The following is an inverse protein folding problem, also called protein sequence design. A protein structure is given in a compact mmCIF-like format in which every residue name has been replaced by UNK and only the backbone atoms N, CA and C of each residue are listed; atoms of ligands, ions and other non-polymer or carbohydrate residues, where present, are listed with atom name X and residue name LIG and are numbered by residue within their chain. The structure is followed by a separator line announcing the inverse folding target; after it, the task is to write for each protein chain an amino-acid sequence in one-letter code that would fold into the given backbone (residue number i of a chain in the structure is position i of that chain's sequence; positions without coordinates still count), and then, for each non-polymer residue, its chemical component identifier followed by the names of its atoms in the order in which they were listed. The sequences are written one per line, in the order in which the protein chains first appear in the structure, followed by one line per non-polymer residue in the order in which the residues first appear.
data_IF_251002008559
#
_entry.id   IF_251002008559
#
_cell.length_a   1.000
_cell.length_b   1.000
_cell.length_c   1.000
_cell.angle_alpha   90.00
_cell.angle_beta   90.00
_cell.angle_gamma   90.00
#
_symmetry.space_group_name_H-M   'P 1'
#
loop_
_entity.id
_entity.type
_entity.pdbx_description
1 polymer ?
#
# COMPACT_ATOMS: atom_id res chain seq x y z
N UNK A 1 -21.32 -74.64 61.64
CA UNK A 1 -20.14 -74.25 61.62
C UNK A 1 -19.87 -73.30 60.49
N UNK A 2 -19.93 -72.05 61.11
CA UNK A 2 -20.06 -70.94 59.50
C UNK A 2 -18.86 -70.80 59.00
N UNK A 3 -18.85 -70.37 57.79
CA UNK A 3 -17.49 -70.02 56.92
C UNK A 3 -17.89 -68.66 56.79
N UNK A 4 -17.20 -67.75 56.53
CA UNK A 4 -16.62 -66.14 56.18
C UNK A 4 -16.87 -66.28 54.77
N UNK A 5 -17.30 -65.08 54.69
CA UNK A 5 -17.56 -64.77 53.44
C UNK A 5 -15.73 -63.54 53.08
N UNK A 6 -14.93 -64.05 52.31
CA UNK A 6 -14.16 -63.10 52.08
C UNK A 6 -14.42 -62.01 51.07
N UNK A 7 -15.19 -60.83 51.58
CA UNK A 7 -15.15 -59.67 50.66
C UNK A 7 -13.61 -58.83 50.21
N UNK A 8 -13.13 -59.15 48.74
CA UNK A 8 -12.47 -58.40 48.01
C UNK A 8 -12.99 -57.14 47.61
N UNK A 9 -11.99 -56.41 48.52
CA UNK A 9 -12.01 -54.96 48.24
C UNK A 9 -11.21 -54.88 47.41
N UNK A 10 -11.98 -54.45 45.99
CA UNK A 10 -11.05 -53.75 44.29
C UNK A 10 -10.98 -52.56 44.58
N UNK A 11 -9.09 -52.73 44.10
CA UNK A 11 -8.62 -51.28 43.82
C UNK A 11 -8.99 -50.67 42.80
N UNK A 12 -10.19 -49.49 43.04
CA UNK A 12 -10.34 -48.55 41.79
C UNK A 12 -9.04 -48.13 42.04
N UNK A 13 -8.22 -47.92 40.95
CA UNK A 13 -7.32 -47.32 40.44
C UNK A 13 -7.77 -46.18 39.76
N UNK A 14 -8.03 -45.38 40.44
CA UNK A 14 -8.39 -43.73 39.92
C UNK A 14 -7.18 -42.96 38.91
N UNK A 15 -7.08 -43.70 37.46
CA UNK A 15 -6.39 -42.89 36.67
C UNK A 15 -6.79 -41.83 36.40
N UNK A 16 -6.39 -40.63 37.16
CA UNK A 16 -6.57 -39.46 37.18
C UNK A 16 -5.90 -39.16 35.54
N UNK A 17 -6.61 -39.42 34.69
CA UNK A 17 -5.95 -38.88 33.27
C UNK A 17 -6.39 -37.25 33.51
N UNK A 18 -5.50 -36.45 33.38
CA UNK A 18 -5.23 -35.18 33.50
C UNK A 18 -5.95 -34.78 32.25
N UNK A 19 -6.83 -34.55 32.23
CA UNK A 19 -8.17 -34.15 30.98
C UNK A 19 -7.15 -32.64 30.41
N UNK A 20 -6.08 -32.67 29.83
CA UNK A 20 -5.51 -32.07 29.44
C UNK A 20 -6.30 -31.06 28.50
N UNK A 21 -6.71 -29.95 28.55
CA UNK A 21 -8.06 -29.14 28.11
C UNK A 21 -7.73 -28.75 26.44
N UNK A 22 -8.74 -29.32 25.80
CA UNK A 22 -8.49 -29.34 24.55
C UNK A 22 -7.99 -28.36 23.65
N UNK A 23 -7.12 -28.42 23.11
CA UNK A 23 -6.38 -27.19 22.31
C UNK A 23 -8.01 -26.56 21.48
N UNK A 24 -8.00 -25.16 21.53
CA UNK A 24 -8.55 -24.38 20.51
C UNK A 24 -8.70 -24.89 19.36
N UNK A 25 -9.61 -24.63 18.52
CA UNK A 25 -9.51 -24.98 16.95
C UNK A 25 -8.95 -24.34 15.94
N UNK A 26 -8.54 -24.65 15.06
CA UNK A 26 -7.54 -24.61 14.06
C UNK A 26 -8.17 -23.16 13.11
N UNK A 27 -7.56 -22.19 13.03
CA UNK A 27 -7.81 -20.52 12.52
C UNK A 27 -6.63 -20.82 11.03
N UNK A 28 -7.45 -20.60 9.98
CA UNK A 28 -6.64 -20.40 8.60
C UNK A 28 -6.68 -19.12 7.86
N UNK A 29 -5.38 -18.70 7.55
CA UNK A 29 -5.54 -17.62 6.88
C UNK A 29 -4.51 -17.47 5.35
N UNK A 30 -4.72 -16.91 4.35
CA UNK A 30 -4.12 -17.16 3.44
C UNK A 30 -3.45 -15.46 2.91
N UNK A 31 -2.47 -15.52 2.74
CA UNK A 31 -1.77 -14.23 1.95
C UNK A 31 -0.90 -14.21 0.74
N UNK A 32 -1.49 -14.05 -0.22
CA UNK A 32 -0.84 -14.26 -1.59
C UNK A 32 -1.28 -15.54 -1.78
N UNK A 33 0.16 -16.09 -2.03
CA UNK A 33 0.16 -17.80 -2.41
C UNK A 33 0.40 -18.59 -0.78
N UNK A 34 1.07 -17.52 -0.13
CA UNK A 34 1.44 -18.26 1.50
C UNK A 34 -0.20 -18.45 2.50
N UNK A 35 -0.08 -19.55 3.15
CA UNK A 35 -0.86 -19.78 3.56
C UNK A 35 -0.58 -20.07 5.58
N UNK A 36 -1.32 -20.27 6.76
CA UNK A 36 -0.88 -19.92 7.76
C UNK A 36 -2.23 -20.82 8.53
N UNK A 37 -1.79 -21.65 9.01
CA UNK A 37 -2.11 -22.27 10.51
C UNK A 37 -2.42 -21.94 11.66
N UNK A 38 -3.12 -21.46 12.52
CA UNK A 38 -2.73 -20.86 13.82
C UNK A 38 -3.96 -20.88 14.90
N UNK A 39 -3.53 -20.95 16.17
CA UNK A 39 -4.81 -21.38 17.10
C UNK A 39 -4.69 -19.81 18.46
N UNK A 40 -5.84 -19.35 18.56
CA UNK A 40 -5.68 -18.51 20.06
C UNK A 40 -6.05 -19.28 21.43
N UNK A 41 -4.78 -19.83 21.36
CA UNK A 41 -4.82 -20.70 22.87
C UNK A 41 -5.03 -19.52 24.00
N UNK A 42 -5.06 -18.29 24.07
CA UNK A 42 -5.62 -17.45 25.04
C UNK A 42 -7.32 -17.17 25.25
N UNK A 43 -7.63 -18.22 24.43
CA UNK A 43 -8.92 -18.38 24.82
C UNK A 43 -9.78 -19.62 25.86
N UNK A 44 -8.59 -20.40 26.06
CA UNK A 44 -9.03 -21.63 26.77
C UNK A 44 -7.66 -21.34 28.08
N UNK A 45 -7.95 -20.62 28.64
CA UNK A 45 -7.12 -20.38 29.51
C UNK A 45 -5.73 -21.74 30.29
N UNK A 46 -4.77 -21.80 30.49
CA UNK A 46 -4.04 -22.94 30.65
C UNK A 46 -3.70 -23.66 29.65
N UNK A 47 -4.55 -23.97 28.53
CA UNK A 47 -4.39 -24.75 27.00
C UNK A 47 -3.42 -24.96 26.66
N UNK A 48 -2.38 -23.70 26.30
CA UNK A 48 -1.24 -23.82 25.65
C UNK A 48 0.21 -24.51 26.78
N UNK A 49 -0.17 -24.66 27.68
CA UNK A 49 0.97 -25.39 29.01
C UNK A 49 0.36 -26.86 28.89
N UNK A 50 -0.89 -27.24 28.35
CA UNK A 50 -0.97 -28.88 28.03
C UNK A 50 -1.09 -29.47 26.53
N UNK A 51 -0.36 -28.17 25.63
CA UNK A 51 -0.05 -28.69 24.59
C UNK A 51 1.65 -29.30 24.28
N UNK A 52 1.66 -30.25 23.59
CA UNK A 52 2.94 -31.22 23.74
C UNK A 52 4.16 -29.96 23.17
N UNK A 53 5.03 -29.30 24.13
CA UNK A 53 6.17 -28.78 23.77
C UNK A 53 6.11 -28.84 22.22
N UNK A 54 7.37 -29.58 21.47
CA UNK A 54 7.52 -29.77 20.38
C UNK A 54 6.79 -29.24 19.28
N UNK A 55 5.32 -29.45 19.28
CA UNK A 55 4.43 -29.00 18.17
C UNK A 55 3.99 -27.66 18.80
N UNK A 56 3.91 -27.06 19.81
CA UNK A 56 3.81 -25.61 20.20
C UNK A 56 5.11 -24.49 19.34
N UNK A 57 6.50 -25.34 20.02
CA UNK A 57 7.40 -24.94 19.36
C UNK A 57 6.75 -24.33 17.28
N UNK A 58 6.99 -25.69 16.74
CA UNK A 58 6.66 -25.47 15.24
C UNK A 58 5.33 -24.80 14.93
N UNK A 59 4.24 -24.46 16.21
CA UNK A 59 3.09 -23.76 15.48
C UNK A 59 3.68 -21.98 15.81
N UNK A 60 4.70 -21.92 16.69
CA UNK A 60 4.53 -20.54 17.06
C UNK A 60 5.51 -20.16 16.02
N UNK A 61 6.41 -20.79 15.73
CA UNK A 61 8.06 -20.76 14.85
C UNK A 61 7.40 -20.43 13.30
N UNK A 62 6.14 -21.38 12.77
CA UNK A 62 5.60 -20.99 11.43
C UNK A 62 4.68 -19.77 11.60
N UNK A 63 4.56 -19.27 12.54
CA UNK A 63 3.12 -18.10 12.21
C UNK A 63 4.66 -16.48 12.69
N UNK A 64 5.68 -17.06 13.23
CA UNK A 64 6.57 -15.90 13.23
C UNK A 64 7.80 -15.52 11.98
N UNK A 65 7.50 -17.07 11.27
CA UNK A 65 8.45 -17.03 10.05
C UNK A 65 7.59 -16.31 8.76
N UNK A 66 6.01 -16.57 9.08
CA UNK A 66 5.00 -16.16 8.45
C UNK A 66 5.16 -14.37 8.37
N UNK A 67 5.07 -14.04 9.08
CA UNK A 67 4.95 -12.32 9.74
C UNK A 67 6.07 -11.69 9.22
N UNK A 68 7.55 -12.49 9.83
CA UNK A 68 9.01 -11.88 9.17
C UNK A 68 8.94 -11.74 7.54
N UNK A 69 8.18 -13.05 6.50
CA UNK A 69 8.41 -12.99 5.37
C UNK A 69 7.67 -12.22 4.56
N UNK A 70 5.98 -11.60 5.63
CA UNK A 70 5.62 -10.39 5.05
C UNK A 70 6.46 -9.00 5.14
N UNK A 71 6.97 -8.75 6.35
CA UNK A 71 7.51 -7.71 6.81
C UNK A 71 8.37 -7.53 5.35
N UNK A 72 9.65 -8.79 5.32
CA UNK A 72 10.52 -8.80 4.20
C UNK A 72 10.13 -8.92 2.29
N UNK A 73 9.53 -9.03 2.41
CA UNK A 73 8.63 -9.18 1.01
C UNK A 73 8.14 -7.58 0.58
N UNK A 74 7.57 -6.92 1.78
CA UNK A 74 7.41 -5.42 1.68
C UNK A 74 7.82 -4.71 1.80
N UNK A 75 9.29 -4.69 2.16
CA UNK A 75 10.54 -3.87 2.62
C UNK A 75 10.60 -2.77 1.88
N UNK A 76 10.40 -2.68 0.47
CA UNK A 76 10.49 -1.74 -0.51
C UNK A 76 9.47 -1.37 -1.42
N UNK A 77 8.40 -1.47 -0.83
CA UNK A 77 6.90 -1.50 -1.76
C UNK A 77 6.69 0.30 -1.54
N UNK A 78 7.22 1.09 -0.75
CA UNK A 78 7.12 2.61 -1.14
C UNK A 78 7.99 3.24 -1.97
N UNK A 79 8.86 2.23 -2.65
CA UNK A 79 10.25 2.34 -3.55
C UNK A 79 9.93 2.24 -4.95
N UNK A 80 9.05 3.68 -6.15
CA UNK A 80 8.58 3.22 -7.00
C UNK A 80 9.28 2.56 -8.44
N UNK A 81 11.02 2.89 -8.03
CA UNK A 81 11.97 2.11 -9.10
C UNK A 81 11.82 0.76 -8.45
N UNK A 82 11.89 0.09 -7.87
CA UNK A 82 11.80 -1.28 -7.09
C UNK A 82 11.43 -2.25 -7.99
N UNK A 83 11.64 -3.45 -8.68
CA UNK A 83 11.20 -4.19 -9.63
C UNK A 83 10.07 -4.92 -9.66
N UNK A 84 9.68 -5.04 -8.22
CA UNK A 84 8.76 -5.83 -7.52
C UNK A 84 8.09 -4.59 -7.10
N UNK A 85 7.53 -3.77 -7.29
CA UNK A 85 6.76 -2.93 -6.32
C UNK A 85 4.93 -3.27 -6.66
N UNK A 86 4.86 -3.34 -7.83
CA UNK A 86 3.23 -4.44 -7.83
C UNK A 86 3.02 -5.11 -6.79
N UNK A 87 3.93 -6.12 -6.76
CA UNK A 87 3.26 -7.36 -6.35
C UNK A 87 3.40 -7.36 -4.94
N UNK A 88 4.74 -6.26 -4.34
CA UNK A 88 4.31 -5.64 -2.88
C UNK A 88 3.72 -4.99 -2.31
N UNK A 89 3.21 -4.26 -3.30
CA UNK A 89 1.62 -3.10 -2.58
C UNK A 89 0.41 -3.96 -2.86
N UNK A 90 0.75 -5.01 -3.62
CA UNK A 90 -0.74 -5.78 -2.97
C UNK A 90 -0.29 -6.80 -2.26
N UNK A 91 0.88 -7.36 -1.73
CA UNK A 91 1.19 -7.83 -0.63
C UNK A 91 0.75 -6.90 0.99
N UNK A 92 1.00 -5.76 0.66
CA UNK A 92 0.60 -5.06 1.49
C UNK A 92 -0.92 -4.80 1.68
N UNK A 93 -1.68 -4.31 0.80
CA UNK A 93 -3.16 -4.50 0.60
C UNK A 93 -3.85 -5.81 1.05
N UNK A 94 -3.45 -7.06 0.96
CA UNK A 94 -3.51 -8.10 1.57
C UNK A 94 -3.28 -8.36 2.53
N UNK A 95 -2.11 -7.69 3.51
CA UNK A 95 -1.64 -7.96 4.80
C UNK A 95 -2.89 -7.18 5.67
N UNK A 96 -2.84 -6.19 4.75
CA UNK A 96 -3.93 -5.00 5.86
C UNK A 96 -5.29 -5.83 6.16
N UNK A 97 -5.70 -6.80 5.08
CA UNK A 97 -6.87 -7.23 5.35
C UNK A 97 -6.60 -8.29 6.42
N UNK A 98 -5.68 -9.02 6.86
CA UNK A 98 -5.57 -10.44 6.96
C UNK A 98 -4.70 -10.20 8.19
N UNK A 99 -3.86 -9.63 8.27
CA UNK A 99 -2.75 -10.31 9.34
C UNK A 99 -3.44 -9.44 10.87
N UNK A 100 -3.81 -8.37 11.49
CA UNK A 100 -4.41 -8.04 12.33
C UNK A 100 -4.97 -9.12 13.19
N UNK A 101 -5.73 -9.89 12.85
CA UNK A 101 -6.08 -11.20 14.14
C UNK A 101 -4.59 -11.95 14.65
N UNK A 102 -4.06 -12.10 13.40
CA UNK A 102 -2.71 -13.22 13.37
C UNK A 102 -1.85 -12.64 14.45
N UNK A 103 -1.89 -11.50 14.01
CA UNK A 103 -0.37 -11.20 15.41
C UNK A 103 -0.70 -10.57 16.54
N UNK A 104 -2.06 -10.28 16.96
CA UNK A 104 -3.31 -10.20 17.98
C UNK A 104 -2.90 -11.35 18.99
N UNK A 105 -3.46 -12.46 18.30
CA UNK A 105 -3.33 -13.63 18.52
C UNK A 105 -2.31 -14.40 19.04
N UNK A 106 -0.60 -14.04 17.71
CA UNK A 106 0.19 -14.52 18.50
C UNK A 106 1.41 -13.97 19.46
N UNK A 107 0.70 -12.69 19.27
CA UNK A 107 1.42 -11.54 20.74
C UNK A 107 0.48 -12.33 21.97
N UNK A 108 -0.65 -12.79 22.02
CA UNK A 108 -1.38 -12.78 23.37
C UNK A 108 -1.18 -14.27 23.52
N UNK A 109 -1.10 -15.63 22.66
CA UNK A 109 0.05 -16.98 22.88
C UNK A 109 1.27 -16.36 23.43
N UNK A 110 2.29 -15.83 22.97
CA UNK A 110 3.70 -15.69 23.51
C UNK A 110 3.37 -14.72 25.02
N UNK A 111 2.50 -13.91 25.06
CA UNK A 111 2.16 -13.29 26.72
C UNK A 111 2.10 -14.96 27.79
N UNK A 112 0.72 -15.30 27.19
CA UNK A 112 0.27 -16.48 28.36
C UNK A 112 1.28 -17.66 28.35
N UNK A 113 2.51 -17.84 26.68
CA UNK A 113 3.61 -18.99 27.09
C UNK A 113 4.59 -18.71 28.44
N UNK A 114 4.32 -17.27 28.80
CA UNK A 114 5.25 -17.39 30.46
C UNK A 114 4.65 -18.08 31.14
N UNK A 115 3.51 -18.26 31.53
CA UNK A 115 2.73 -19.24 32.35
C UNK A 115 3.07 -20.70 32.80
N UNK A 116 3.34 -21.24 31.53
CA UNK A 116 3.65 -22.29 31.53
C UNK A 116 5.44 -23.21 31.73
N UNK A 117 5.46 -23.80 32.72
CA UNK A 117 6.97 -24.30 33.35
C UNK A 117 7.86 -24.69 32.12
N UNK A 118 7.72 -24.96 31.12
CA UNK A 118 8.15 -25.45 29.86
C UNK A 118 9.07 -23.98 29.29
N UNK A 119 8.41 -22.90 29.62
CA UNK A 119 8.83 -21.56 29.37
C UNK A 119 10.09 -21.04 29.44
N UNK A 120 10.90 -21.40 30.23
CA UNK A 120 12.27 -21.21 30.50
C UNK A 120 13.26 -22.06 29.71
N UNK A 121 12.74 -23.26 29.47
CA UNK A 121 13.78 -24.48 28.36
C UNK A 121 13.88 -23.81 26.89
N UNK A 122 14.79 -24.51 26.19
CA UNK A 122 15.01 -24.07 24.73
C UNK A 122 13.92 -24.91 24.36
N UNK A 123 12.87 -24.73 23.33
CA UNK A 123 14.03 -23.39 22.52
C UNK A 123 12.68 -22.10 22.59
N UNK A 124 12.10 -21.57 23.76
CA UNK A 124 11.04 -20.87 24.18
C UNK A 124 11.65 -19.31 24.00
N UNK A 125 12.23 -19.45 25.32
CA UNK A 125 12.78 -17.81 25.49
C UNK A 125 13.34 -17.03 24.07
N UNK A 126 13.93 -17.87 22.98
CA UNK A 126 13.92 -17.00 21.78
C UNK A 126 13.05 -17.44 20.93
N UNK A 127 12.18 -18.19 20.91
CA UNK A 127 10.96 -17.86 20.05
C UNK A 127 9.79 -16.77 20.42
N UNK A 128 9.59 -16.90 21.65
CA UNK A 128 9.09 -15.40 22.55
C UNK A 128 9.59 -14.28 22.23
N UNK A 129 10.98 -14.04 22.29
CA UNK A 129 11.87 -12.99 21.68
C UNK A 129 11.79 -12.90 20.08
N UNK A 130 12.03 -13.68 19.40
CA UNK A 130 12.01 -13.22 17.80
C UNK A 130 10.21 -13.38 17.42
N UNK A 131 9.24 -14.42 18.09
CA UNK A 131 7.88 -13.90 18.31
C UNK A 131 7.77 -12.52 18.66
N UNK A 132 7.79 -12.22 19.27
CA UNK A 132 7.45 -10.74 19.62
C UNK A 132 7.64 -9.27 19.24
N UNK A 133 9.31 -9.65 18.27
CA UNK A 133 9.67 -8.47 17.15
C UNK A 133 9.48 -8.54 16.32
N UNK A 134 8.89 -10.13 15.39
CA UNK A 134 8.24 -10.11 14.58
C UNK A 134 7.00 -9.22 14.36
N UNK A 135 6.13 -9.79 15.34
CA UNK A 135 4.04 -9.08 15.32
C UNK A 135 4.66 -7.66 15.40
N UNK A 136 5.69 -7.24 16.61
CA UNK A 136 6.26 -5.65 16.18
C UNK A 136 6.38 -4.98 15.11
N UNK A 137 7.48 -5.51 14.27
CA UNK A 137 7.88 -5.23 12.89
C UNK A 137 6.61 -5.32 11.66
N UNK A 138 5.48 -6.37 11.91
CA UNK A 138 4.51 -6.68 10.89
C UNK A 138 3.31 -5.44 11.38
N UNK A 139 3.23 -4.99 12.47
CA UNK A 139 2.34 -4.42 13.11
C UNK A 139 2.77 -2.54 12.72
N UNK A 140 3.95 -2.43 12.50
CA UNK A 140 4.53 -1.05 12.53
C UNK A 140 4.13 -0.93 10.94
N UNK A 141 4.40 -2.10 10.18
CA UNK A 141 4.18 -2.25 8.68
C UNK A 141 2.93 -2.24 8.21
N UNK A 142 2.24 -2.55 8.90
CA UNK A 142 0.52 -2.59 8.99
C UNK A 142 0.23 -0.71 8.88
N UNK A 143 0.82 -0.18 9.99
CA UNK A 143 0.68 1.04 10.02
C UNK A 143 0.92 2.19 9.07
N UNK A 144 2.53 1.81 8.39
CA UNK A 144 2.43 2.33 7.30
C UNK A 144 1.86 2.04 6.11
N UNK A 145 1.55 1.35 6.13
CA UNK A 145 0.28 1.12 4.78
C UNK A 145 -0.59 2.10 3.54
N UNK A 146 -1.57 2.24 4.95
CA UNK A 146 -2.16 3.56 4.31
C UNK A 146 -1.81 4.93 3.54
N UNK A 147 -0.82 4.99 3.94
CA UNK A 147 0.52 6.18 3.66
C UNK A 147 1.25 5.71 2.23
N UNK A 148 1.88 4.55 2.16
CA UNK A 148 2.55 4.03 1.19
C UNK A 148 1.74 3.59 0.03
N UNK A 149 0.17 2.74 0.27
CA UNK A 149 -0.39 2.39 -0.44
C UNK A 149 -0.97 4.21 -1.00
N UNK A 150 -1.12 5.14 -0.96
CA UNK A 150 -2.04 6.54 -1.28
C UNK A 150 -0.69 7.20 -2.37
N UNK A 151 0.13 7.16 -2.07
CA UNK A 151 1.45 7.67 -2.47
C UNK A 151 1.79 6.35 -3.53
N UNK A 152 1.53 5.49 -3.85
CA UNK A 152 1.23 4.82 -5.05
C UNK A 152 0.19 5.01 -5.71
N UNK A 153 -0.76 4.95 -5.14
CA UNK A 153 -2.08 5.47 -6.17
C UNK A 153 -2.25 6.28 -6.84
N UNK A 154 -1.64 7.87 -6.04
CA UNK A 154 -1.24 9.19 -6.57
C UNK A 154 -0.30 9.06 -7.69
N UNK A 155 0.79 7.77 -7.61
CA UNK A 155 1.58 8.38 -8.72
C UNK A 155 1.15 7.25 -10.12
N UNK A 156 0.26 6.90 -9.54
CA UNK A 156 -0.76 5.68 -10.97
C UNK A 156 -1.41 6.80 -11.52
N UNK A 157 -2.32 7.79 -10.44
CA UNK A 157 -3.24 8.63 -11.34
C UNK A 157 -2.52 9.42 -12.03
N UNK A 158 -0.83 10.37 -11.73
CA UNK A 158 -0.70 10.89 -12.23
C UNK A 158 0.24 10.17 -13.49
N UNK A 159 0.24 9.44 -13.66
CA UNK A 159 1.46 8.47 -14.91
C UNK A 159 0.18 8.47 -15.73
N UNK A 160 -0.86 8.23 -15.35
CA UNK A 160 -1.95 7.99 -16.37
C UNK A 160 -2.51 9.17 -16.82
N UNK A 161 -2.33 10.35 -15.94
CA UNK A 161 -2.69 11.85 -16.60
C UNK A 161 -2.07 12.12 -17.47
N UNK A 162 -0.34 12.00 -17.61
CA UNK A 162 0.36 12.38 -18.56
C UNK A 162 0.59 11.50 -19.70
N UNK A 163 -0.19 10.53 -18.80
CA UNK A 163 -0.38 9.82 -21.32
C UNK A 163 -1.44 9.91 -21.72
N UNK A 164 -2.74 10.29 -20.82
CA UNK A 164 -3.49 10.84 -21.82
C UNK A 164 -3.68 12.42 -21.82
N UNK A 165 -3.07 13.04 -21.18
CA UNK A 165 -2.38 14.73 -21.38
C UNK A 165 -1.78 14.91 -22.99
N UNK A 166 -1.07 13.69 -22.95
CA UNK A 166 -0.58 14.12 -24.68
C UNK A 166 -1.18 13.46 -25.72
N UNK A 167 -2.10 12.82 -25.68
CA UNK A 167 -3.73 12.87 -26.63
C UNK A 167 -4.53 14.03 -26.40
N UNK A 168 -4.58 14.80 -25.42
CA UNK A 168 -5.71 15.69 -25.10
C UNK A 168 -4.90 17.10 -25.50
N UNK A 169 -3.50 17.51 -25.79
CA UNK A 169 -2.88 17.87 -26.30
C UNK A 169 -2.88 18.40 -27.99
N UNK A 170 -2.88 16.68 -28.16
CA UNK A 170 -2.68 16.70 -29.84
C UNK A 170 -4.00 16.90 -30.72
N UNK A 171 -4.93 16.43 -29.84
CA UNK A 171 -6.15 16.66 -30.41
C UNK A 171 -6.40 18.20 -30.17
N UNK A 172 -6.44 18.69 -29.12
CA UNK A 172 -6.64 20.47 -28.83
C UNK A 172 -6.19 21.07 -30.16
N UNK A 173 -5.20 21.01 -30.57
CA UNK A 173 -3.91 21.29 -31.24
C UNK A 173 -4.74 21.28 -32.81
N UNK A 174 -5.14 19.90 -32.92
CA UNK A 174 -5.99 19.75 -34.36
C UNK A 174 -7.20 19.97 -34.37
N UNK A 175 -8.51 20.07 -33.25
CA UNK A 175 -9.64 20.73 -33.04
C UNK A 175 -9.15 22.39 -33.13
N UNK A 176 -8.29 23.51 -32.53
CA UNK A 176 -8.37 24.55 -32.88
C UNK A 176 -6.95 25.11 -33.61
N UNK A 177 -6.13 24.66 -33.57
CA UNK A 177 -5.38 25.24 -34.93
C UNK A 177 -5.44 24.56 -36.08
N UNK A 178 -5.47 26.03 -37.20
CA UNK A 178 -5.62 25.88 -38.45
C UNK A 178 -4.47 25.51 -39.13
N UNK A 179 -4.57 25.12 -40.75
CA UNK A 179 -3.13 24.29 -40.98
C UNK A 179 -2.23 25.77 -41.43
N UNK A 180 -2.67 26.52 -41.69
CA UNK A 180 -1.91 28.08 -41.75
C UNK A 180 -1.91 29.39 -40.81
N UNK A 181 -1.28 28.98 -39.56
CA UNK A 181 -1.14 29.50 -38.62
C UNK A 181 0.10 30.57 -38.72
N UNK A 182 -0.57 31.91 -38.55
CA UNK A 182 0.54 33.01 -38.43
C UNK A 182 1.33 33.06 -37.17
N UNK A 183 2.63 33.39 -37.44
CA UNK A 183 3.43 34.00 -36.14
C UNK A 183 3.03 34.87 -35.52
N UNK A 184 2.65 35.36 -34.54
CA UNK A 184 2.10 36.43 -33.62
C UNK A 184 1.05 36.45 -33.66
N UNK A 185 0.20 35.27 -33.64
CA UNK A 185 -1.32 35.26 -33.81
C UNK A 185 -1.78 35.25 -32.09
N UNK A 186 -1.02 34.62 -31.14
CA UNK A 186 -1.16 34.06 -30.06
C UNK A 186 -2.63 34.11 -29.57
N UNK A 187 -2.77 32.80 -30.76
CA UNK A 187 -4.16 31.95 -30.47
C UNK A 187 -3.84 30.56 -29.61
N UNK A 188 -4.18 30.49 -28.47
CA UNK A 188 -3.94 29.63 -27.64
C UNK A 188 -4.88 28.40 -27.86
N UNK A 189 -4.52 27.17 -27.56
CA UNK A 189 -5.26 25.96 -27.93
C UNK A 189 -5.45 24.84 -26.46
N UNK A 190 -4.63 25.00 -26.08
CA UNK A 190 -4.12 23.85 -24.33
C UNK A 190 -3.56 24.54 -23.63
N UNK A 191 -4.26 24.76 -22.43
CA UNK A 191 -2.71 24.98 -21.17
C UNK A 191 -2.52 23.65 -20.31
N UNK A 192 -1.54 23.49 -20.05
CA UNK A 192 -0.86 22.43 -18.70
C UNK A 192 -0.75 22.85 -17.76
N UNK A 193 -1.10 22.96 -16.53
CA UNK A 193 -0.61 22.44 -14.86
C UNK A 193 0.52 21.31 -14.69
N UNK A 194 1.71 21.20 -14.50
CA UNK A 194 2.66 20.35 -14.27
C UNK A 194 2.49 19.72 -12.68
N UNK A 195 3.25 18.57 -12.36
CA UNK A 195 2.96 18.48 -10.81
C UNK A 195 3.71 19.82 -9.69
N UNK A 196 4.67 20.32 -10.54
CA UNK A 196 5.12 21.14 -9.73
C UNK A 196 4.77 22.32 -9.37
N UNK A 197 3.77 22.55 -9.89
CA UNK A 197 2.98 24.10 -9.97
C UNK A 197 3.08 24.66 -11.11
N UNK A 198 3.90 24.12 -11.90
CA UNK A 198 4.51 24.70 -13.33
C UNK A 198 3.26 25.06 -14.18
N UNK A 199 2.48 26.23 -14.52
CA UNK A 199 1.77 25.88 -15.78
C UNK A 199 2.25 26.56 -17.27
N UNK A 200 2.02 25.70 -18.20
CA UNK A 200 2.85 26.38 -19.26
C UNK A 200 1.38 26.21 -20.53
N UNK A 201 1.19 27.44 -20.92
CA UNK A 201 0.30 27.63 -22.30
C UNK A 201 0.93 27.86 -24.07
N UNK A 202 -0.38 26.75 -24.38
CA UNK A 202 0.14 26.25 -25.38
C UNK A 202 -0.15 26.87 -26.71
N UNK A 203 0.51 28.18 -28.12
CA UNK A 203 -0.01 28.23 -28.78
C UNK A 203 0.11 28.09 -29.94
N UNK A 204 -0.98 28.25 -31.03
CA UNK A 204 -0.95 27.38 -32.65
C UNK A 204 0.63 27.52 -33.55
N UNK A 205 0.98 28.80 -33.17
CA UNK A 205 2.28 29.10 -33.57
C UNK A 205 3.14 28.34 -32.83
N UNK A 206 3.40 27.52 -31.98
CA UNK A 206 4.62 27.23 -31.55
C UNK A 206 5.13 28.10 -30.49
N UNK A 207 5.15 29.26 -30.12
CA UNK A 207 4.89 29.38 -29.08
C UNK A 207 4.59 29.13 -27.97
N UNK A 208 5.14 29.21 -26.46
CA UNK A 208 4.94 28.85 -25.29
C UNK A 208 5.33 30.00 -24.09
N UNK A 209 3.89 30.07 -23.28
CA UNK A 209 4.22 30.76 -21.98
C UNK A 209 4.10 30.07 -20.81
N UNK A 210 5.32 30.47 -20.12
CA UNK A 210 5.55 29.10 -18.67
C UNK A 210 5.38 30.43 -17.60
N UNK A 211 4.69 30.19 -16.32
CA UNK A 211 4.72 30.54 -15.06
C UNK A 211 4.89 29.82 -13.64
N UNK A 212 5.60 29.78 -13.14
CA UNK A 212 5.60 29.02 -11.60
C UNK A 212 4.98 28.88 -11.10
N UNK A 213 4.47 28.77 -10.14
CA UNK A 213 3.10 29.09 -8.93
C UNK A 213 3.77 29.85 -8.23
N UNK A 214 2.45 31.07 -8.77
CA UNK A 214 2.63 32.21 -8.20
C UNK A 214 3.62 33.48 -9.05
N UNK A 215 4.50 33.02 -9.89
CA UNK A 215 5.37 33.73 -10.69
C UNK A 215 4.63 34.45 -11.51
N UNK A 216 5.09 35.55 -12.05
CA UNK A 216 4.92 36.11 -13.43
C UNK A 216 4.78 35.12 -14.58
N UNK A 217 3.77 35.33 -15.29
CA UNK A 217 3.94 34.30 -16.58
C UNK A 217 5.19 35.13 -17.70
N UNK A 218 5.92 34.41 -18.35
CA UNK A 218 7.53 34.16 -19.34
C UNK A 218 6.55 34.03 -20.75
N UNK A 219 7.32 34.36 -21.25
CA UNK A 219 7.36 33.95 -23.00
C UNK A 219 8.37 33.55 -23.18
N UNK A 220 8.08 32.27 -23.84
CA UNK A 220 9.50 31.11 -24.63
C UNK A 220 9.17 31.21 -25.71
N UNK A 221 10.19 32.06 -26.65
CA UNK A 221 10.74 31.90 -28.00
C UNK A 221 11.57 30.64 -28.41
N UNK A 222 11.25 29.70 -29.23
CA UNK A 222 11.66 28.71 -29.48
C UNK A 222 12.64 29.19 -30.77
N UNK A 223 13.71 28.34 -30.94
CA UNK A 223 15.20 28.99 -31.55
C UNK A 223 14.50 28.82 -33.27
N UNK A 224 13.31 27.97 -32.96
CA UNK A 224 13.43 27.67 -35.01
C UNK A 224 12.30 28.55 -35.42
N UNK A 225 12.47 29.89 -34.35
CA UNK A 225 11.59 30.68 -35.10
C UNK A 225 12.44 31.78 -35.81
N UNK A 226 12.34 32.06 -37.81
CA UNK A 226 13.21 32.76 -38.09
C UNK A 226 13.20 34.69 -37.18
N UNK A 227 14.64 35.35 -37.17
CA UNK A 227 14.50 36.26 -36.62
C UNK A 227 13.36 37.46 -37.70
N UNK A 228 13.13 37.17 -38.93
CA UNK A 228 11.95 38.30 -39.62
C UNK A 228 11.08 38.13 -38.73
N UNK A 229 10.31 36.81 -38.55
CA UNK A 229 8.84 36.23 -37.49
C UNK A 229 8.84 36.72 -36.19
N UNK A 230 10.34 36.62 -35.53
CA UNK A 230 10.02 37.50 -34.33
C UNK A 230 10.14 38.55 -34.19
N UNK A 231 10.12 39.84 -35.32
CA UNK A 231 9.51 40.82 -35.19
C UNK A 231 8.02 40.97 -35.53
N UNK A 232 7.28 39.83 -35.32
CA UNK A 232 5.45 39.86 -35.33
C UNK A 232 5.17 39.61 -33.88
N UNK A 233 6.06 39.09 -33.11
CA UNK A 233 5.76 38.57 -31.91
C UNK A 233 5.74 39.44 -30.67
N UNK A 234 4.47 40.00 -30.60
CA UNK A 234 4.50 40.79 -29.46
C UNK A 234 3.95 40.11 -28.07
N UNK A 235 5.18 40.14 -27.02
CA UNK A 235 4.80 39.38 -26.01
C UNK A 235 3.21 39.39 -24.95
N UNK A 236 3.34 40.95 -24.83
CA UNK A 236 1.84 41.23 -24.28
C UNK A 236 0.76 40.39 -24.71
N UNK A 237 0.56 40.34 -25.84
CA UNK A 237 -0.78 39.69 -26.83
C UNK A 237 -0.34 38.25 -25.58
N UNK A 238 0.70 37.49 -26.02
CA UNK A 238 1.11 35.99 -25.08
C UNK A 238 0.38 36.38 -23.49
N UNK A 239 1.00 37.01 -23.05
CA UNK A 239 0.74 37.07 -21.70
C UNK A 239 -0.59 37.51 -21.78
N UNK A 240 -1.51 38.01 -21.55
CA UNK A 240 -2.76 38.71 -21.66
C UNK A 240 -3.70 37.29 -21.72
N UNK A 241 -3.41 36.29 -23.31
CA UNK A 241 -4.14 35.01 -23.51
C UNK A 241 -3.80 34.52 -22.59
N UNK A 242 -3.10 34.26 -21.61
CA UNK A 242 -2.44 33.33 -20.76
C UNK A 242 -2.60 33.74 -19.50
N UNK A 243 -3.07 34.91 -19.64
CA UNK A 243 -3.95 35.57 -18.05
C UNK A 243 -5.37 35.02 -18.60
N UNK A 244 -5.80 35.45 -19.36
CA UNK A 244 -7.37 34.94 -19.75
C UNK A 244 -7.57 33.96 -20.14
N UNK A 245 -7.05 32.66 -19.82
CA UNK A 245 -7.48 31.66 -20.14
C UNK A 245 -8.30 31.05 -18.66
N UNK A 246 -9.11 29.93 -19.06
CA UNK A 246 -9.98 29.80 -18.18
C UNK A 246 -9.31 28.57 -17.04
N UNK A 247 -9.09 28.70 -15.83
CA UNK A 247 -8.23 28.08 -14.78
C UNK A 247 -9.15 26.83 -14.69
N UNK A 248 -10.41 26.45 -15.10
CA UNK A 248 -11.23 25.18 -15.02
C UNK A 248 -10.56 24.07 -16.08
N UNK A 249 -10.30 25.20 -17.59
CA UNK A 249 -9.96 24.20 -18.52
C UNK A 249 -7.94 23.88 -18.95
N UNK A 250 -7.39 24.43 -17.73
CA UNK A 250 -6.12 23.76 -17.54
C UNK A 250 -6.23 22.40 -17.24
N UNK A 251 -5.35 21.96 -17.98
CA UNK A 251 -4.92 20.19 -18.12
C UNK A 251 -3.93 20.18 -16.43
N UNK A 252 -4.69 19.42 -15.13
CA UNK A 252 -3.85 19.46 -14.23
C UNK A 252 -4.36 17.83 -13.89
N UNK A 253 -3.12 17.62 -13.22
CA UNK A 253 -3.13 16.33 -12.04
C UNK A 253 -4.67 16.11 -11.56
N UNK A 254 -5.38 15.24 -11.59
CA UNK A 254 -6.56 14.59 -10.42
C UNK A 254 -7.39 15.69 -11.21
N UNK A 255 -7.64 16.59 -11.95
CA UNK A 255 -9.11 16.97 -12.79
C UNK A 255 -9.45 16.01 -13.78
N UNK A 256 -10.50 15.47 -12.94
CA UNK A 256 -11.44 14.50 -13.67
C UNK A 256 -12.24 15.59 -14.18
N UNK A 257 -12.10 15.87 -15.90
CA UNK A 257 -13.44 16.64 -16.47
C UNK A 257 -14.82 15.74 -16.31
N UNK A 258 -15.63 16.70 -15.49
CA UNK A 258 -16.57 15.74 -16.03
C UNK A 258 -16.78 15.80 -17.39
N UNK A 259 -17.71 14.34 -17.92
CA UNK A 259 -17.94 14.64 -19.14
C UNK A 259 -19.02 15.25 -19.65
N UNK A 260 -18.67 16.39 -20.12
CA UNK A 260 -19.72 17.47 -20.37
C UNK A 260 -20.82 16.68 -21.36
N UNK A 261 -21.56 16.10 -20.70
CA UNK A 261 -23.01 15.33 -20.81
C UNK A 261 -23.71 16.50 -21.81
N UNK A 262 -23.66 17.10 -22.89
CA UNK A 262 -24.23 17.55 -23.58
C UNK A 262 -24.85 17.17 -25.41
N UNK A 263 -25.19 16.16 -24.93
CA UNK A 263 -26.34 15.62 -26.31
C UNK A 263 -27.40 14.74 -25.88
#
# INVERSE_FOLDING_TARGET
MSAPRIVLLGLCATLAACAAKKPPAVQRATLGTSNIEYRDYALVRGSICGVEPRKLAGELTATTQFLEQFVTHTAEASKPESPQQAEQLTALRDGAKVLAPITDVHRKNLAVLRECKFSRSAPFPELTQKGTAAVDAAKARLEETPAILSAADQRATEAKWREESAARETAAKQTWCTAKTAVGSGDLYFARQETDGMTRWLFCDGLTVEAASGAEPTLSIPESIKARDRRRIQASRYLEAAKSYPAEEIDKPGAAKATASEE
#
